data_IF_105849536066
#
_entry.id   IF_105849536066
#
_cell.length_a   1.000
_cell.length_b   1.000
_cell.length_c   1.000
_cell.angle_alpha   90.00
_cell.angle_beta   90.00
_cell.angle_gamma   90.00
#
_symmetry.space_group_name_H-M   'P 1'
#
loop_
_entity.id
_entity.type
_entity.pdbx_description
1 polymer ?
#
# COMPACT_ATOMS: atom_id res chain seq x y z
N UNK A 1 13.05 1.58 -30.83
CA UNK A 1 13.51 1.31 -29.56
C UNK A 1 12.82 0.33 -28.35
N UNK A 2 13.70 -0.49 -28.38
CA UNK A 2 12.73 -1.62 -27.22
C UNK A 2 11.59 -0.95 -26.53
N UNK A 3 10.76 -1.32 -26.56
CA UNK A 3 9.53 -1.63 -25.58
C UNK A 3 9.79 -1.30 -24.27
N UNK A 4 9.60 -0.44 -23.19
CA UNK A 4 10.08 -0.67 -22.30
C UNK A 4 8.73 -1.33 -21.43
N UNK A 5 8.72 -2.60 -20.78
CA UNK A 5 7.58 -3.07 -20.13
C UNK A 5 7.69 -2.84 -18.79
N UNK A 6 6.21 -2.68 -17.95
CA UNK A 6 5.94 -2.13 -16.72
C UNK A 6 5.55 -4.08 -15.93
N UNK A 7 6.41 -4.60 -15.26
CA UNK A 7 5.94 -5.83 -14.55
C UNK A 7 5.78 -5.25 -13.32
N UNK A 8 4.30 -5.29 -12.56
CA UNK A 8 3.91 -5.33 -10.93
C UNK A 8 3.42 -6.35 -10.58
N UNK A 9 3.88 -6.74 -9.30
CA UNK A 9 3.39 -7.78 -8.92
C UNK A 9 3.14 -8.06 -7.35
N UNK A 10 2.16 -8.20 -6.49
CA UNK A 10 2.14 -8.31 -5.12
C UNK A 10 3.19 -9.24 -4.78
N UNK A 11 3.25 -8.81 -3.60
CA UNK A 11 4.12 -9.65 -2.40
C UNK A 11 3.57 -10.75 -1.98
N UNK A 12 2.71 -10.27 -0.80
CA UNK A 12 1.87 -11.24 -0.49
C UNK A 12 1.16 -12.22 -0.73
N UNK A 13 1.28 -13.90 -0.80
CA UNK A 13 0.51 -14.16 -1.63
C UNK A 13 0.98 -15.25 -2.90
N UNK A 14 2.20 -14.07 -3.24
CA UNK A 14 2.64 -13.57 -5.17
C UNK A 14 3.76 -14.75 -5.08
N UNK A 15 4.54 -13.36 -5.03
CA UNK A 15 6.05 -13.84 -4.40
C UNK A 15 6.63 -14.41 -3.36
N UNK A 16 5.77 -14.09 -2.12
CA UNK A 16 5.95 -14.59 -0.65
C UNK A 16 5.02 -15.82 -0.93
N UNK A 17 5.77 -17.10 0.00
CA UNK A 17 5.22 -17.99 0.08
C UNK A 17 3.85 -17.99 0.91
N UNK A 18 2.44 -18.61 1.02
CA UNK A 18 1.28 -18.47 2.08
C UNK A 18 1.79 -19.48 3.03
N UNK A 19 2.50 -19.56 3.60
CA UNK A 19 2.42 -21.01 4.54
C UNK A 19 3.92 -21.97 4.45
N UNK A 20 2.88 -23.37 4.66
CA UNK A 20 4.47 -24.38 4.19
C UNK A 20 4.40 -24.52 2.90
N UNK A 21 3.82 -24.02 2.63
CA UNK A 21 4.15 -24.94 0.45
C UNK A 21 5.36 -25.17 -0.33
N UNK A 22 5.89 -25.95 -0.61
CA UNK A 22 7.14 -26.07 -1.06
C UNK A 22 6.85 -25.09 -2.77
N UNK A 23 8.05 -24.20 -2.26
CA UNK A 23 8.20 -22.92 -3.66
C UNK A 23 8.96 -24.13 -5.10
N UNK A 24 8.75 -23.64 -5.89
CA UNK A 24 9.49 -24.41 -7.00
C UNK A 24 10.49 -23.78 -6.98
N UNK A 25 12.08 -24.95 -7.10
CA UNK A 25 13.62 -24.28 -6.90
C UNK A 25 14.03 -23.41 -8.07
N UNK A 26 13.34 -23.10 -9.20
CA UNK A 26 13.23 -23.23 -10.18
C UNK A 26 12.51 -21.48 -9.79
N UNK A 27 11.56 -21.56 -9.46
CA UNK A 27 11.01 -19.48 -9.95
C UNK A 27 11.24 -18.71 -9.81
N UNK A 28 12.28 -18.23 -8.29
CA UNK A 28 13.25 -17.45 -7.86
C UNK A 28 14.15 -16.86 -8.98
N UNK A 29 15.27 -18.11 -8.90
CA UNK A 29 16.23 -17.76 -10.12
C UNK A 29 15.54 -17.54 -11.83
N UNK A 30 14.44 -17.72 -11.91
CA UNK A 30 13.70 -17.25 -13.14
C UNK A 30 13.05 -15.81 -13.05
N UNK A 31 12.52 -15.57 -11.96
CA UNK A 31 12.15 -14.25 -11.66
C UNK A 31 12.96 -13.33 -11.73
N UNK A 32 13.89 -13.82 -11.17
CA UNK A 32 15.43 -12.37 -11.39
C UNK A 32 16.08 -12.74 -12.24
N UNK A 33 16.07 -13.53 -13.09
CA UNK A 33 16.79 -13.32 -14.50
C UNK A 33 15.73 -12.73 -15.33
N UNK A 34 14.40 -12.66 -15.12
CA UNK A 34 13.44 -12.23 -15.78
C UNK A 34 13.25 -10.28 -15.63
N UNK A 35 13.73 -10.66 -14.37
CA UNK A 35 13.35 -8.92 -13.61
C UNK A 35 15.03 -8.34 -13.93
N UNK A 36 16.12 -9.18 -14.49
CA UNK A 36 17.08 -7.87 -14.54
C UNK A 36 17.38 -7.99 -16.20
N UNK A 37 16.57 -7.69 -16.93
CA UNK A 37 16.22 -7.53 -18.30
C UNK A 37 16.43 -6.18 -18.69
N UNK A 38 17.08 -5.78 -19.39
CA UNK A 38 17.06 -3.80 -19.46
C UNK A 38 15.83 -3.35 -20.35
N UNK A 39 15.33 -3.88 -20.75
CA UNK A 39 13.78 -3.50 -21.08
C UNK A 39 12.33 -3.79 -20.23
N UNK A 40 12.96 -4.30 -18.45
CA UNK A 40 12.09 -4.44 -17.46
C UNK A 40 12.08 -3.68 -16.60
N UNK A 41 10.99 -2.99 -16.41
CA UNK A 41 10.93 -2.13 -15.07
C UNK A 41 9.87 -2.92 -13.84
N UNK A 42 10.43 -3.27 -12.77
CA UNK A 42 9.75 -4.11 -11.60
C UNK A 42 9.34 -3.42 -10.81
N UNK A 43 7.95 -3.10 -10.57
CA UNK A 43 7.40 -2.63 -9.61
C UNK A 43 6.91 -3.50 -8.51
N UNK A 44 7.15 -3.45 -6.82
CA UNK A 44 6.20 -4.24 -6.29
C UNK A 44 5.15 -3.32 -5.61
N UNK A 45 3.96 -4.30 -5.22
CA UNK A 45 2.49 -3.56 -5.40
C UNK A 45 1.98 -4.24 -4.05
N UNK A 46 2.37 -3.89 -2.75
CA UNK A 46 1.70 -4.30 -1.30
C UNK A 46 1.03 -3.36 -0.13
N UNK A 47 0.61 -4.19 0.35
CA UNK A 47 -0.42 -3.70 1.86
C UNK A 47 0.62 -3.11 2.69
N UNK A 48 1.80 -3.64 2.96
CA UNK A 48 2.98 -3.34 3.57
C UNK A 48 3.20 -1.94 3.23
N UNK A 49 3.84 -1.77 4.45
CA UNK A 49 4.95 -0.05 4.33
C UNK A 49 6.32 -0.85 4.07
N UNK A 50 6.88 0.39 3.63
CA UNK A 50 8.50 0.26 3.20
C UNK A 50 9.20 -0.46 3.92
N UNK A 51 9.31 -0.37 5.16
CA UNK A 51 10.23 -1.02 6.22
C UNK A 51 10.24 -2.78 5.98
N UNK A 52 8.67 -3.36 5.85
CA UNK A 52 8.47 -4.52 5.74
C UNK A 52 8.60 -5.11 4.57
N UNK A 53 8.82 -3.98 3.56
CA UNK A 53 9.08 -4.40 2.16
C UNK A 53 10.62 -4.86 2.08
N UNK A 54 11.14 -4.07 2.16
CA UNK A 54 12.54 -3.55 2.33
C UNK A 54 13.32 -5.61 3.18
N UNK A 55 12.24 -5.38 4.31
CA UNK A 55 13.04 -6.67 4.87
C UNK A 55 12.27 -8.16 4.16
N UNK A 56 11.21 -7.84 3.32
CA UNK A 56 11.01 -8.92 2.71
C UNK A 56 11.89 -9.26 1.17
N UNK A 57 12.28 -8.26 0.80
CA UNK A 57 13.45 -8.23 -0.69
C UNK A 57 14.68 -8.74 0.21
N UNK A 58 15.07 -8.69 1.59
CA UNK A 58 16.10 -9.02 1.93
C UNK A 58 15.85 -10.45 2.15
N UNK A 59 14.91 -10.57 2.88
CA UNK A 59 14.88 -12.23 3.37
C UNK A 59 14.70 -12.90 2.54
N UNK A 60 13.81 -12.77 1.72
CA UNK A 60 13.62 -13.58 0.34
C UNK A 60 14.69 -13.94 -1.06
N UNK A 61 14.93 -13.04 -0.49
CA UNK A 61 16.30 -12.80 -1.77
C UNK A 61 15.84 -12.34 -2.59
N UNK A 62 14.46 -11.42 -3.06
CA UNK A 62 14.14 -10.59 -3.89
C UNK A 62 14.68 -9.56 -5.13
N UNK A 63 14.47 -10.21 -6.18
CA UNK A 63 15.26 -9.00 -7.46
C UNK A 63 14.77 -7.34 -6.48
N UNK A 64 15.86 -6.41 -6.87
CA UNK A 64 15.40 -4.93 -6.20
C UNK A 64 14.83 -4.26 -7.30
N UNK A 65 13.79 -3.93 -6.84
CA UNK A 65 12.55 -3.11 -7.71
C UNK A 65 13.19 -1.83 -8.13
N UNK A 66 12.44 -1.89 -9.21
CA UNK A 66 13.01 0.01 -9.75
C UNK A 66 11.44 0.90 -9.02
N UNK A 67 10.82 0.29 -9.18
CA UNK A 67 9.55 0.85 -8.03
C UNK A 67 8.84 0.33 -6.90
N UNK A 68 8.08 1.05 -5.83
CA UNK A 68 7.63 -0.03 -4.96
C UNK A 68 5.97 1.09 -4.59
N UNK A 69 5.34 0.23 -4.83
CA UNK A 69 3.85 0.77 -4.17
C UNK A 69 3.53 0.21 -2.88
N UNK A 70 3.88 1.01 -1.80
CA UNK A 70 3.34 0.49 -0.41
C UNK A 70 1.93 0.74 0.07
N UNK A 71 1.95 0.56 1.21
CA UNK A 71 0.54 1.43 2.08
C UNK A 71 -0.47 1.06 1.04
N UNK A 72 -1.07 0.13 0.71
CA UNK A 72 -2.07 -0.47 0.10
C UNK A 72 -2.30 0.57 -1.48
N UNK A 73 -1.32 1.04 -1.55
CA UNK A 73 -1.27 2.26 -2.53
C UNK A 73 -1.27 3.99 -2.10
N UNK A 74 -1.27 4.13 -1.00
CA UNK A 74 -0.82 5.23 -0.35
C UNK A 74 0.62 5.87 -0.72
N UNK A 75 1.16 5.10 -0.84
CA UNK A 75 2.56 5.34 -0.82
C UNK A 75 3.52 4.90 -2.10
N UNK A 76 4.22 5.65 -2.83
CA UNK A 76 5.18 5.34 -4.06
C UNK A 76 6.19 5.86 -3.77
N UNK A 77 7.05 5.04 -4.40
CA UNK A 77 8.79 5.47 -3.99
C UNK A 77 9.40 4.97 -5.21
N UNK A 78 10.58 5.17 -5.78
CA UNK A 78 11.49 5.27 -7.17
C UNK A 78 12.92 4.93 -6.29
N UNK A 79 12.99 3.91 -6.65
CA UNK A 79 14.07 2.71 -6.00
C UNK A 79 15.21 2.98 -6.66
N UNK A 80 16.68 3.42 -6.70
CA UNK A 80 17.85 3.72 -6.91
C UNK A 80 18.96 3.05 -6.19
N UNK A 81 19.46 1.60 -6.23
CA UNK A 81 20.52 0.83 -5.42
C UNK A 81 19.79 0.95 -4.45
N UNK A 82 20.00 1.36 -3.31
CA UNK A 82 20.20 1.28 -1.69
C UNK A 82 19.04 2.50 -1.53
N UNK A 83 18.71 3.23 -2.77
CA UNK A 83 17.74 4.60 -1.76
C UNK A 83 16.40 5.05 -2.43
N UNK A 84 15.36 4.51 -1.62
CA UNK A 84 14.43 5.18 -1.53
C UNK A 84 13.59 6.21 -1.68
N UNK A 85 13.11 6.88 -2.73
CA UNK A 85 12.84 8.37 -3.07
C UNK A 85 11.34 8.14 -3.25
N UNK A 86 10.67 8.77 -2.34
CA UNK A 86 9.13 8.89 -1.96
C UNK A 86 8.94 9.93 -3.36
N UNK A 87 7.61 9.87 -4.15
CA UNK A 87 6.96 10.32 -5.73
C UNK A 87 6.15 11.57 -4.65
N UNK A 88 6.43 12.66 -4.23
CA UNK A 88 5.74 13.55 -4.31
C UNK A 88 4.62 13.93 -5.15
N UNK A 89 4.89 13.84 -6.71
CA UNK A 89 4.05 13.98 -7.23
C UNK A 89 2.88 13.20 -7.43
N UNK A 90 2.60 11.91 -6.62
CA UNK A 90 1.67 11.11 -6.08
C UNK A 90 1.13 11.21 -4.73
N UNK A 91 2.02 11.62 -4.19
CA UNK A 91 1.28 12.56 -2.57
C UNK A 91 0.13 13.83 -3.06
N UNK A 92 0.88 14.36 -3.61
CA UNK A 92 -0.03 15.75 -4.04
C UNK A 92 -1.40 15.11 -5.04
N UNK A 93 -0.91 13.92 -5.78
CA UNK A 93 -2.47 13.76 -6.47
C UNK A 93 -3.62 13.03 -5.15
N UNK A 94 -3.18 12.55 -4.38
CA UNK A 94 -3.48 11.63 -3.30
C UNK A 94 -4.42 12.68 -1.86
N UNK A 95 -3.57 13.73 -1.90
CA UNK A 95 -3.92 14.43 -0.97
C UNK A 95 -5.06 15.31 -1.24
N UNK A 96 -5.45 15.38 -2.54
CA UNK A 96 -6.70 16.42 -2.70
C UNK A 96 -7.68 15.60 -2.47
N UNK A 97 -7.92 14.57 -2.23
CA UNK A 97 -8.95 13.78 -1.45
C UNK A 97 -9.43 14.28 -0.02
N UNK A 98 -8.50 14.50 0.76
CA UNK A 98 -8.14 14.67 1.91
C UNK A 98 -8.73 16.30 2.46
N UNK A 99 -9.17 17.30 1.16
CA UNK A 99 -9.49 18.31 1.61
C UNK A 99 -8.81 19.61 2.14
N UNK A 100 -7.46 19.15 2.26
CA UNK A 100 -6.29 20.27 3.09
C UNK A 100 -6.09 19.68 3.97
N UNK A 101 -6.90 18.54 5.25
CA UNK A 101 -6.88 18.09 6.09
C UNK A 101 -5.58 17.45 6.00
N UNK A 102 -4.52 16.83 7.14
CA UNK A 102 -3.66 16.45 7.55
C UNK A 102 -4.21 15.00 8.24
N UNK A 103 -3.09 13.96 8.46
CA UNK A 103 -3.07 12.62 8.88
C UNK A 103 -3.45 13.14 10.33
N UNK A 104 -3.14 14.13 11.45
CA UNK A 104 -3.15 14.55 12.15
C UNK A 104 -4.71 14.91 12.84
N UNK A 105 -4.94 15.84 11.94
CA UNK A 105 -6.14 16.54 12.25
C UNK A 105 -7.51 15.74 11.56
N UNK A 106 -7.78 14.72 10.85
CA UNK A 106 -8.91 13.03 10.66
C UNK A 106 -8.84 12.57 11.66
N UNK A 107 -7.74 11.96 12.27
CA UNK A 107 -6.88 10.95 13.51
C UNK A 107 -8.12 12.02 14.52
N UNK A 108 -7.96 13.18 14.77
CA UNK A 108 -9.08 13.94 15.79
C UNK A 108 -9.84 14.00 15.60
N UNK A 109 -10.91 13.81 14.82
CA UNK A 109 -12.42 13.41 14.38
C UNK A 109 -12.53 12.42 14.53
N UNK A 110 -11.70 10.88 14.52
CA UNK A 110 -12.26 9.80 14.88
C UNK A 110 -11.95 9.85 16.33
N UNK A 111 -11.37 10.45 17.07
CA UNK A 111 -10.52 10.31 18.41
C UNK A 111 -11.97 9.64 19.33
N UNK A 112 -13.47 10.61 19.28
CA UNK A 112 -14.43 10.15 20.28
C UNK A 112 -15.12 8.46 19.72
N UNK A 113 -14.53 7.85 18.62
CA UNK A 113 -15.17 6.81 18.35
C UNK A 113 -14.58 5.68 19.34
N UNK A 114 -15.69 4.94 20.13
CA UNK A 114 -15.04 3.98 20.94
C UNK A 114 -15.06 2.86 19.58
N UNK A 115 -13.98 2.02 20.52
CA UNK A 115 -13.55 0.48 19.78
C UNK A 115 -12.14 1.08 18.66
N UNK A 116 -12.18 2.06 18.19
CA UNK A 116 -10.91 2.18 17.85
C UNK A 116 -9.75 3.27 18.08
N UNK A 117 -8.23 2.01 17.77
CA UNK A 117 -7.12 2.39 18.66
C UNK A 117 -5.96 2.62 17.42
N UNK A 118 -5.38 3.83 17.29
CA UNK A 118 -4.19 3.96 15.97
C UNK A 118 -3.42 3.03 16.11
N UNK A 119 -2.84 2.64 15.46
CA UNK A 119 -1.80 1.64 15.62
C UNK A 119 -0.17 2.23 15.23
N UNK A 120 0.91 1.84 15.85
CA UNK A 120 1.97 2.22 15.77
C UNK A 120 2.28 3.30 14.72
N UNK A 121 3.32 4.02 14.95
CA UNK A 121 3.83 5.27 14.19
C UNK A 121 4.02 4.72 13.33
N UNK A 122 5.21 3.46 12.78
CA UNK A 122 5.62 2.48 11.89
C UNK A 122 4.61 2.27 10.93
N UNK A 123 2.81 2.10 11.13
CA UNK A 123 2.33 1.47 10.42
C UNK A 123 0.98 2.91 10.29
N UNK A 124 1.72 3.90 10.22
CA UNK A 124 0.78 4.95 9.61
C UNK A 124 1.85 5.29 8.64
N UNK A 125 1.08 6.73 7.71
CA UNK A 125 1.76 7.22 6.49
C UNK A 125 0.93 8.96 6.70
N UNK A 126 1.55 9.68 5.61
CA UNK A 126 1.21 10.95 6.26
C UNK A 126 -0.30 10.70 5.33
N UNK A 127 -0.89 9.79 4.14
CA UNK A 127 -2.01 9.50 3.90
C UNK A 127 -2.58 8.56 3.89
N UNK A 128 -2.33 7.71 5.19
CA UNK A 128 -2.68 6.72 5.86
C UNK A 128 -3.27 6.21 7.07
N UNK A 129 -4.30 6.35 7.49
CA UNK A 129 -4.42 6.31 9.01
C UNK A 129 -4.94 4.53 9.32
N UNK A 130 -4.23 4.11 10.13
CA UNK A 130 -4.51 2.42 10.80
C UNK A 130 -5.15 2.58 11.63
N UNK A 131 -5.75 1.91 12.09
CA UNK A 131 -6.35 1.65 13.20
C UNK A 131 -6.54 0.34 13.89
N UNK A 132 -5.96 -0.51 14.80
CA UNK A 132 -7.05 -1.37 15.45
C UNK A 132 -8.32 -1.35 15.89
N UNK A 133 -9.02 -1.90 15.51
CA UNK A 133 -10.50 -1.63 16.05
C UNK A 133 -10.93 -3.45 16.44
N UNK A 134 -11.14 -2.96 18.14
CA UNK A 134 -12.23 -4.29 18.97
C UNK A 134 -13.18 -4.85 17.94
N UNK A 135 -13.37 -6.71 18.38
CA UNK A 135 -14.26 -7.47 18.26
C UNK A 135 -15.63 -6.90 17.94
N UNK A 136 -15.85 -6.63 16.94
CA UNK A 136 -17.17 -5.38 16.90
C UNK A 136 -18.45 -6.87 16.42
N UNK A 137 -19.34 -7.09 16.85
CA UNK A 137 -20.19 -7.86 16.19
C UNK A 137 -20.74 -7.58 14.89
N UNK A 138 -20.43 -6.39 14.46
CA UNK A 138 -20.85 -5.83 13.28
C UNK A 138 -19.57 -5.01 12.56
N UNK A 139 -18.54 -5.04 11.86
CA UNK A 139 -17.92 -3.83 11.46
C UNK A 139 -18.50 -3.25 10.47
N UNK A 140 -19.30 -3.22 9.77
CA UNK A 140 -20.46 -2.59 9.01
C UNK A 140 -20.93 -1.39 10.17
N UNK A 141 -21.49 -1.07 10.86
CA UNK A 141 -21.25 -0.03 11.81
C UNK A 141 -20.36 0.42 11.96
N UNK A 142 -19.27 0.31 12.50
CA UNK A 142 -18.44 0.68 12.38
C UNK A 142 -17.83 2.22 11.25
N UNK A 143 -17.94 0.90 10.03
CA UNK A 143 -17.29 1.83 9.00
C UNK A 143 -18.37 2.82 9.09
N UNK A 144 -19.61 2.85 8.84
CA UNK A 144 -20.59 3.63 8.70
C UNK A 144 -20.23 4.92 9.93
N UNK A 145 -20.18 4.84 11.02
CA UNK A 145 -19.85 5.75 11.55
C UNK A 145 -18.44 6.58 11.75
N UNK A 146 -17.33 5.64 10.88
CA UNK A 146 -16.39 6.49 10.48
C UNK A 146 -16.37 7.46 9.45
N UNK A 147 -17.33 6.84 8.10
CA UNK A 147 -17.94 7.88 6.97
C UNK A 147 -18.80 8.75 7.42
N UNK A 148 -19.41 8.90 8.34
CA UNK A 148 -20.12 10.14 8.82
C UNK A 148 -20.01 11.07 9.78
N UNK A 149 -17.99 10.40 10.52
CA UNK A 149 -17.50 11.43 10.95
C UNK A 149 -16.14 11.88 10.01
N UNK A 150 -15.70 11.87 9.15
CA UNK A 150 -15.18 12.27 8.22
C UNK A 150 -15.74 12.52 6.98
N UNK A 151 -17.37 12.93 6.42
CA UNK A 151 -18.05 13.48 5.47
C UNK A 151 -18.52 15.10 6.38
N UNK A 152 -17.88 15.52 7.62
CA UNK A 152 -18.01 16.63 8.52
C UNK A 152 -16.80 17.49 7.46
N UNK A 153 -15.79 17.28 6.98
CA UNK A 153 -15.14 17.29 6.94
C UNK A 153 -14.69 17.77 5.17
N UNK A 154 -15.89 17.12 4.48
CA UNK A 154 -15.87 16.74 3.02
C UNK A 154 -14.32 15.83 2.23
N UNK A 155 -13.86 15.39 3.38
CA UNK A 155 -12.76 14.01 3.12
C UNK A 155 -13.30 13.07 2.01
N UNK A 156 -12.84 12.98 1.13
CA UNK A 156 -13.18 11.61 -0.22
C UNK A 156 -12.31 10.69 0.77
N UNK A 157 -12.59 9.24 0.97
CA UNK A 157 -12.15 8.42 1.22
C UNK A 157 -12.24 6.85 1.23
N UNK A 158 -11.81 6.15 0.99
CA UNK A 158 -11.23 4.81 0.89
C UNK A 158 -10.80 3.77 2.21
N UNK A 159 -11.76 3.35 2.67
CA UNK A 159 -12.16 2.41 3.50
C UNK A 159 -11.54 1.04 3.48
N UNK A 160 -10.33 0.47 4.12
CA UNK A 160 -10.23 -1.20 3.77
C UNK A 160 -9.92 -1.76 5.63
N UNK A 161 -10.98 -2.84 5.24
CA UNK A 161 -10.99 -3.22 6.56
C UNK A 161 -10.64 -4.69 6.22
N UNK A 162 -9.99 -5.18 7.07
CA UNK A 162 -9.11 -6.67 7.14
C UNK A 162 -9.16 -7.10 8.99
N UNK A 163 -9.13 -8.06 8.85
CA UNK A 163 -9.10 -8.73 9.90
C UNK A 163 -7.64 -9.85 10.20
N UNK A 164 -7.07 -9.66 11.37
CA UNK A 164 -5.71 -10.14 11.62
C UNK A 164 -6.16 -11.55 12.18
N UNK A 165 -5.91 -12.69 11.50
CA UNK A 165 -6.11 -14.02 11.91
C UNK A 165 -5.67 -14.50 13.13
N UNK A 166 -4.53 -13.79 13.38
CA UNK A 166 -3.65 -14.58 14.38
C UNK A 166 -4.40 -14.11 16.18
N UNK A 167 -4.58 -12.63 15.95
CA UNK A 167 -4.93 -12.14 17.06
C UNK A 167 -6.72 -12.28 17.22
N UNK A 168 -7.23 -12.33 15.90
CA UNK A 168 -8.73 -12.02 15.79
C UNK A 168 -8.95 -10.32 15.90
N UNK A 169 -8.12 -9.62 15.24
CA UNK A 169 -8.00 -7.92 15.48
C UNK A 169 -8.59 -7.32 14.20
N UNK A 170 -9.77 -6.89 14.50
CA UNK A 170 -9.78 -5.88 13.11
C UNK A 170 -8.92 -5.08 12.94
N UNK A 171 -8.67 -4.65 11.57
CA UNK A 171 -7.71 -3.44 10.96
C UNK A 171 -8.41 -2.64 10.21
N UNK A 172 -8.27 -1.41 10.53
CA UNK A 172 -8.89 -0.63 9.51
C UNK A 172 -7.68 0.60 8.70
N UNK A 173 -7.51 0.52 7.60
CA UNK A 173 -6.96 1.63 7.18
C UNK A 173 -7.91 2.47 6.14
N UNK A 174 -7.59 3.61 6.79
CA UNK A 174 -8.30 5.02 5.99
C UNK A 174 -7.46 5.77 5.00
N UNK A 175 -7.67 6.24 3.83
CA UNK A 175 -7.39 6.58 2.62
C UNK A 175 -7.76 7.32 1.80
N UNK A 176 -6.86 8.18 1.09
CA UNK A 176 -7.97 9.08 0.15
C UNK A 176 -8.50 8.27 -0.75
N UNK A 177 -9.48 8.91 -1.33
CA UNK A 177 -10.63 8.18 -2.09
C UNK A 177 -9.17 7.55 -3.46
N UNK A 178 -8.55 8.56 -3.78
CA UNK A 178 -7.89 7.95 -4.67
C UNK A 178 -6.73 7.17 -4.71
N UNK A 179 -6.29 6.66 -3.42
CA UNK A 179 -5.15 5.64 -3.02
C UNK A 179 -5.78 4.57 -2.86
N UNK A 180 -4.96 3.89 -3.81
CA UNK A 180 -5.15 2.75 -4.42
C UNK A 180 -4.07 1.95 -5.24
N UNK A 181 -4.42 0.67 -4.88
CA UNK A 181 -2.85 -0.38 -5.83
C UNK A 181 -2.88 0.21 -7.00
N UNK A 182 -4.24 -0.07 -7.71
CA UNK A 182 -4.52 0.50 -8.84
C UNK A 182 -4.63 1.64 -9.29
N UNK A 183 -4.82 2.59 -8.90
CA UNK A 183 -4.80 3.97 -9.17
C UNK A 183 -2.75 4.22 -9.15
N UNK A 184 -2.53 4.09 -8.04
CA UNK A 184 -0.92 4.34 -7.88
C UNK A 184 -0.17 3.43 -9.07
N UNK A 185 -0.47 2.21 -9.22
CA UNK A 185 0.11 1.58 -10.93
C UNK A 185 -0.42 2.29 -12.33
N UNK A 186 -1.37 2.78 -12.29
CA UNK A 186 -2.01 3.69 -13.60
C UNK A 186 -1.03 4.61 -13.61
N UNK A 187 -0.90 5.89 -11.92
CA UNK A 187 0.11 6.51 -12.52
C UNK A 187 1.41 6.49 -12.37
N UNK A 188 1.94 5.79 -11.66
CA UNK A 188 3.58 5.33 -12.30
C UNK A 188 3.33 4.63 -13.78
N UNK A 189 2.53 3.92 -14.43
CA UNK A 189 2.52 3.96 -15.83
C UNK A 189 1.85 4.74 -17.03
N UNK A 190 1.30 5.80 -16.40
CA UNK A 190 1.25 7.16 -16.81
C UNK A 190 2.46 7.95 -17.05
N UNK A 191 2.74 7.73 -15.74
CA UNK A 191 4.34 8.65 -15.61
C UNK A 191 5.32 7.96 -16.22
N UNK A 192 5.68 6.97 -16.48
CA UNK A 192 6.76 6.11 -17.28
C UNK A 192 6.31 6.07 -19.08
N UNK A 193 5.25 6.87 -19.34
CA UNK A 193 4.87 6.42 -20.53
C UNK A 193 4.47 5.52 -20.99
N UNK A 194 4.46 4.57 -20.49
CA UNK A 194 3.86 3.04 -20.87
C UNK A 194 2.84 2.97 -21.50
N UNK A 195 2.43 2.61 -22.78
CA UNK A 195 1.18 2.31 -23.15
C UNK A 195 0.38 0.93 -22.47
N UNK A 196 -0.91 0.93 -22.49
CA UNK A 196 -1.35 -0.36 -22.13
C UNK A 196 -1.57 -0.89 -23.79
N UNK A 197 -1.09 -2.48 -23.79
CA UNK A 197 -0.89 -3.28 -24.89
C UNK A 197 -2.28 -3.96 -24.50
#
# INVERSE_FOLDING_TARGET
MESIMLVATDLDRTLLPNGQQAESPLARPLFRRFASRPDVRLAYVSGRHRAVVEDAIAEYDLPKPDFVIGDVGASLYEVRGDTWLARADWCEVIAKDWAGYGHDELAALLAALPNLRLQEASKQAPHKLSYYAEPLADPAVLLVRVRRELAQVAARINLIWSVDETTHTGLLDILPASASKLHALEFLRTSLRIPLE
#
